data_IF_317329145251
#
_entry.id   IF_317329145251
#
_cell.length_a   1.000
_cell.length_b   1.000
_cell.length_c   1.000
_cell.angle_alpha   90.00
_cell.angle_beta   90.00
_cell.angle_gamma   90.00
#
_symmetry.space_group_name_H-M   'P 1'
#
loop_
_entity.id
_entity.type
_entity.pdbx_description
1 polymer ?
#
# COMPACT_ATOMS: atom_id res chain seq x y z
N UNK A 1 -7.05 -11.39 -21.47
CA UNK A 1 -7.06 -12.03 -19.60
C UNK A 1 -8.62 -10.99 -19.50
N UNK A 2 -9.15 -11.38 -19.26
CA UNK A 2 -10.47 -10.79 -18.64
C UNK A 2 -10.79 -9.49 -17.59
N UNK A 3 -10.27 -8.45 -17.73
CA UNK A 3 -9.97 -7.09 -16.59
C UNK A 3 -11.12 -7.46 -15.29
N UNK A 4 -11.86 -8.02 -15.12
CA UNK A 4 -13.18 -8.56 -14.00
C UNK A 4 -12.60 -8.88 -13.47
N UNK A 5 -12.27 -10.06 -13.72
CA UNK A 5 -11.79 -11.58 -12.72
C UNK A 5 -11.15 -11.13 -11.21
N UNK A 6 -10.20 -10.07 -11.40
CA UNK A 6 -9.84 -9.94 -9.90
C UNK A 6 -10.65 -9.04 -9.11
N UNK A 7 -11.72 -8.04 -9.44
CA UNK A 7 -12.14 -7.14 -8.90
C UNK A 7 -13.68 -7.53 -8.18
N UNK A 8 -13.97 -8.63 -8.49
CA UNK A 8 -15.23 -9.79 -7.57
C UNK A 8 -15.09 -10.91 -6.96
N UNK A 9 -13.53 -10.98 -6.62
CA UNK A 9 -13.20 -12.29 -6.22
C UNK A 9 -13.80 -13.12 -5.09
N UNK A 10 -14.43 -11.50 -4.13
CA UNK A 10 -14.63 -11.93 -2.61
C UNK A 10 -16.44 -12.67 -2.91
N UNK A 11 -17.18 -11.64 -4.29
CA UNK A 11 -18.33 -11.94 -4.52
C UNK A 11 -18.11 -13.59 -5.10
N UNK A 12 -17.47 -13.99 -5.80
CA UNK A 12 -17.06 -14.95 -6.75
C UNK A 12 -16.74 -15.99 -5.71
N UNK A 13 -16.47 -16.10 -4.65
CA UNK A 13 -16.03 -17.11 -3.48
C UNK A 13 -17.38 -18.28 -3.61
N UNK A 14 -17.03 -19.95 -2.81
CA UNK A 14 -17.81 -20.48 -2.83
C UNK A 14 -19.27 -20.02 -1.42
N UNK A 15 -20.53 -20.45 -1.75
CA UNK A 15 -21.27 -19.76 -1.10
C UNK A 15 -21.17 -20.33 0.68
N UNK A 16 -20.51 -21.54 0.95
CA UNK A 16 -20.05 -21.88 2.37
C UNK A 16 -18.70 -21.14 2.92
N UNK A 17 -18.16 -20.19 2.16
CA UNK A 17 -17.13 -18.98 2.35
C UNK A 17 -17.66 -18.12 2.65
N UNK A 18 -19.10 -17.10 2.07
CA UNK A 18 -19.90 -15.95 1.87
C UNK A 18 -20.34 -16.18 3.62
N UNK A 19 -20.50 -17.08 4.39
CA UNK A 19 -20.71 -16.88 6.45
C UNK A 19 -19.46 -16.93 6.81
N UNK A 20 -18.20 -17.48 6.38
CA UNK A 20 -16.81 -17.08 7.56
C UNK A 20 -16.71 -16.03 7.57
N UNK A 21 -16.19 -16.21 8.48
CA UNK A 21 -15.15 -15.00 9.27
C UNK A 21 -13.86 -14.59 8.30
N UNK A 22 -14.30 -13.04 8.07
CA UNK A 22 -12.86 -12.29 7.51
C UNK A 22 -11.39 -13.13 7.94
N UNK A 23 -11.28 -13.43 9.01
CA UNK A 23 -10.09 -13.78 9.24
C UNK A 23 -9.94 -15.32 9.49
N UNK A 24 -10.64 -15.90 8.40
CA UNK A 24 -10.90 -17.01 8.24
C UNK A 24 -10.40 -17.47 6.50
N UNK A 25 -10.47 -16.41 6.16
CA UNK A 25 -10.31 -15.97 4.36
C UNK A 25 -8.63 -15.89 4.31
N UNK A 26 -8.22 -16.48 3.20
CA UNK A 26 -6.91 -16.09 2.35
C UNK A 26 -7.24 -14.57 1.48
N UNK A 27 -6.88 -13.52 1.85
CA UNK A 27 -6.69 -12.15 1.67
C UNK A 27 -5.77 -11.81 1.02
N UNK A 28 -5.95 -11.26 -0.08
CA UNK A 28 -4.32 -10.71 -0.70
C UNK A 28 -4.08 -8.93 0.26
N UNK A 29 -3.13 -9.00 0.44
CA UNK A 29 -2.58 -7.37 1.22
C UNK A 29 -1.87 -6.62 0.35
N UNK A 30 -1.49 -5.51 0.38
CA UNK A 30 -0.15 -4.92 0.42
C UNK A 30 0.21 -4.58 1.90
N UNK A 31 1.85 -4.39 1.37
CA UNK A 31 2.20 -3.98 2.82
C UNK A 31 2.97 -2.34 2.42
N UNK A 32 2.63 -0.86 3.47
CA UNK A 32 2.72 0.09 3.56
C UNK A 32 1.81 1.14 2.37
N UNK A 33 0.71 0.23 1.68
CA UNK A 33 -0.49 0.60 0.68
C UNK A 33 -0.25 1.51 -0.06
N UNK A 34 0.36 3.07 0.25
CA UNK A 34 -0.10 4.01 0.28
C UNK A 34 1.39 4.65 -0.37
N UNK A 35 2.70 3.98 0.03
CA UNK A 35 4.03 4.31 -0.11
C UNK A 35 4.08 4.20 -1.67
N UNK A 36 3.23 4.21 -2.83
CA UNK A 36 3.71 4.13 -4.40
C UNK A 36 3.79 5.68 -4.74
N UNK A 37 4.04 6.51 -4.48
CA UNK A 37 4.63 7.83 -4.95
C UNK A 37 5.19 8.82 -3.53
N UNK A 38 6.03 8.18 -2.99
CA UNK A 38 7.29 8.77 -2.05
C UNK A 38 8.04 10.20 -3.12
N UNK A 39 8.55 11.16 -2.52
CA UNK A 39 9.00 12.00 -2.51
C UNK A 39 10.13 12.06 -2.07
N UNK A 40 11.03 12.66 -2.62
CA UNK A 40 12.75 12.44 -2.36
C UNK A 40 12.87 13.31 -0.93
N UNK A 41 11.81 14.43 -0.40
CA UNK A 41 11.84 15.45 0.83
C UNK A 41 12.31 14.66 2.23
N UNK A 42 12.00 13.38 2.37
CA UNK A 42 12.07 12.21 3.63
C UNK A 42 10.51 12.51 4.45
N UNK A 43 10.88 11.70 5.07
CA UNK A 43 9.01 11.33 6.21
C UNK A 43 9.44 12.45 7.06
N UNK A 44 7.90 12.64 7.71
CA UNK A 44 7.67 14.03 8.51
C UNK A 44 8.48 13.96 9.71
N UNK A 45 9.34 13.12 10.24
CA UNK A 45 9.93 12.26 11.78
C UNK A 45 11.33 13.11 10.84
N UNK A 46 11.84 13.63 9.73
CA UNK A 46 13.30 13.94 9.63
C UNK A 46 13.51 14.84 10.17
N UNK A 47 15.09 14.88 10.92
CA UNK A 47 15.10 15.73 12.21
C UNK A 47 15.73 17.29 11.11
N UNK A 48 16.01 18.22 11.39
CA UNK A 48 16.60 19.15 10.73
C UNK A 48 17.77 19.15 10.37
N UNK A 49 19.02 18.93 11.17
CA UNK A 49 19.95 18.40 10.59
C UNK A 49 20.27 17.35 9.70
N UNK A 50 19.19 16.39 9.65
CA UNK A 50 19.01 15.29 8.42
C UNK A 50 19.02 15.94 7.05
N UNK A 51 17.71 16.98 7.16
CA UNK A 51 17.07 17.86 5.74
C UNK A 51 18.46 18.44 5.60
N UNK A 52 19.43 18.76 5.78
CA UNK A 52 20.39 19.50 4.93
C UNK A 52 20.68 18.21 3.78
N UNK A 53 20.95 16.94 4.06
CA UNK A 53 21.45 15.79 3.69
C UNK A 53 20.56 15.30 2.16
N UNK A 54 19.49 15.50 2.71
CA UNK A 54 18.18 15.33 1.47
C UNK A 54 18.83 15.33 0.04
N UNK A 55 19.30 15.97 -0.33
CA UNK A 55 19.81 16.17 -1.76
C UNK A 55 20.98 15.51 -2.26
N UNK A 56 21.50 14.87 -0.97
CA UNK A 56 22.63 13.85 -1.34
C UNK A 56 21.85 12.79 -1.28
N UNK A 57 21.26 12.14 0.06
CA UNK A 57 20.49 10.90 0.35
C UNK A 57 19.14 10.42 0.02
N UNK A 58 18.56 11.93 -0.65
CA UNK A 58 17.38 11.62 -0.47
C UNK A 58 16.34 10.50 -1.99
N UNK A 59 17.75 10.13 -2.98
CA UNK A 59 17.13 9.01 -3.52
C UNK A 59 17.22 7.36 -2.81
N UNK A 60 18.25 7.55 -1.91
CA UNK A 60 18.00 6.28 -1.23
C UNK A 60 17.15 6.10 -0.33
N UNK A 61 16.67 6.92 0.42
CA UNK A 61 15.59 7.25 1.16
C UNK A 61 13.88 6.60 0.80
N UNK A 62 14.04 7.15 -0.69
CA UNK A 62 13.38 6.90 -1.54
C UNK A 62 12.96 5.93 -2.31
N UNK A 63 14.12 5.43 -2.32
CA UNK A 63 14.42 3.67 -3.20
C UNK A 63 13.80 2.62 -2.08
N UNK A 64 14.27 3.08 -0.93
CA UNK A 64 14.23 2.16 0.43
C UNK A 64 12.68 2.07 1.19
N UNK A 65 11.54 3.75 1.06
CA UNK A 65 10.76 3.93 1.53
C UNK A 65 9.09 3.15 0.45
N UNK A 66 9.72 2.97 -0.97
CA UNK A 66 8.63 2.95 -2.10
C UNK A 66 8.19 1.07 -1.59
N UNK A 67 7.42 0.72 -1.02
CA UNK A 67 7.00 -0.31 -1.53
C UNK A 67 5.66 -1.28 -2.39
N UNK A 68 4.98 -0.01 -2.85
CA UNK A 68 4.01 -0.82 -3.92
C UNK A 68 4.11 0.48 -5.32
N UNK A 69 4.41 -0.22 -6.65
CA UNK A 69 4.00 0.51 -7.56
C UNK A 69 2.61 1.46 -8.16
N UNK A 70 1.81 0.41 -8.09
CA UNK A 70 0.20 0.63 -8.34
C UNK A 70 -0.85 2.14 -7.07
N UNK A 71 -1.76 2.96 -7.70
CA UNK A 71 -1.95 3.30 -6.52
C UNK A 71 -3.43 2.35 -6.03
N UNK A 72 -3.83 3.46 -5.46
CA UNK A 72 -5.21 2.77 -4.04
C UNK A 72 -6.25 1.82 -5.38
N UNK A 73 -6.69 2.40 -6.32
CA UNK A 73 -7.72 2.17 -7.15
C UNK A 73 -6.94 0.99 -7.77
N UNK A 74 -5.90 0.75 -8.38
CA UNK A 74 -5.24 -0.12 -9.27
C UNK A 74 -5.19 -1.31 -8.27
N UNK A 75 -4.52 -0.87 -7.02
CA UNK A 75 -4.20 -2.06 -5.86
C UNK A 75 -6.28 -2.78 -5.94
N UNK A 76 -7.10 -1.65 -5.40
CA UNK A 76 -8.52 -3.04 -6.03
C UNK A 76 -8.80 -3.62 -6.82
N UNK A 77 -8.48 -2.93 -8.20
CA UNK A 77 -8.74 -3.79 -9.23
C UNK A 77 -7.62 -5.01 -10.03
N UNK A 78 -6.55 -5.02 -8.58
CA UNK A 78 -5.69 -6.63 -8.86
C UNK A 78 -5.85 -7.40 -7.89
N UNK A 79 -7.34 -6.98 -6.73
CA UNK A 79 -8.05 -7.69 -6.01
C UNK A 79 -7.49 -7.63 -4.35
N UNK A 80 -6.67 -6.83 -4.54
CA UNK A 80 -5.96 -6.05 -2.66
C UNK A 80 -7.54 -5.79 -1.66
N UNK A 81 -7.39 -5.86 -0.53
CA UNK A 81 -8.28 -6.24 -0.09
C UNK A 81 -8.09 -5.97 1.67
N UNK A 82 -6.96 -6.14 1.89
CA UNK A 82 -6.18 -5.53 3.49
C UNK A 82 -5.06 -4.48 2.88
N UNK A 83 -5.36 -3.80 3.84
CA UNK A 83 -4.63 -2.49 3.82
C UNK A 83 -3.67 -2.02 4.86
N UNK A 84 -2.05 -1.89 4.69
CA UNK A 84 -1.16 -1.03 5.46
C UNK A 84 -1.19 0.41 5.18
N UNK A 85 -1.82 1.07 6.35
CA UNK A 85 -2.43 2.16 5.92
C UNK A 85 -1.25 3.31 7.06
N UNK A 86 -0.05 3.89 6.92
CA UNK A 86 0.69 4.25 8.11
C UNK A 86 0.27 5.85 7.90
N UNK A 87 0.06 6.16 8.78
CA UNK A 87 -0.01 7.53 9.19
C UNK A 87 0.53 8.41 10.06
N UNK A 88 0.94 10.09 10.05
CA UNK A 88 1.26 10.82 10.98
C UNK A 88 0.69 12.41 10.61
N UNK A 89 0.66 12.76 12.21
CA UNK A 89 -0.28 13.88 12.75
C UNK A 89 1.24 15.11 12.22
N UNK A 90 0.96 15.84 11.08
CA UNK A 90 1.77 16.84 10.90
C UNK A 90 1.23 18.32 11.35
N UNK A 91 1.69 18.97 12.27
CA UNK A 91 1.23 20.48 13.43
C UNK A 91 2.26 21.54 12.64
#
# INVERSE_FOLDING_TARGET
MSRGKHIEWMANLPTSLHNESVSKLAIPGSHNSFAYNLTRSGGPDLSQGLKRFLPLVGLFIKRWSVTQKETFTEQLQTGIRYFDLRVCHVV
#
